data_IF_218982269479
#
_entry.id   IF_218982269479
#
_cell.length_a   1.000
_cell.length_b   1.000
_cell.length_c   1.000
_cell.angle_alpha   90.00
_cell.angle_beta   90.00
_cell.angle_gamma   90.00
#
_symmetry.space_group_name_H-M   'P 1'
#
loop_
_entity.id
_entity.type
_entity.pdbx_description
1 polymer ?
#
# COMPACT_ATOMS: atom_id res chain seq x y z
N UNK A 1 5.29 -39.09 33.79
CA UNK A 1 4.28 -37.69 34.20
C UNK A 1 5.10 -36.86 34.80
N UNK A 2 6.55 -36.09 34.09
CA UNK A 2 7.32 -35.58 35.58
C UNK A 2 6.84 -33.91 35.47
N UNK A 3 6.06 -33.80 36.73
CA UNK A 3 5.60 -32.51 36.92
C UNK A 3 6.42 -31.51 36.70
N UNK A 4 5.15 -30.27 36.33
CA UNK A 4 5.03 -29.25 35.60
C UNK A 4 4.97 -27.84 36.72
N UNK A 5 6.42 -27.79 37.03
CA UNK A 5 6.87 -26.95 38.40
C UNK A 5 7.90 -26.13 37.90
N UNK A 6 7.88 -24.73 38.09
CA UNK A 6 8.75 -23.74 37.22
C UNK A 6 9.39 -23.54 35.99
N UNK A 7 8.68 -23.78 34.64
CA UNK A 7 8.89 -22.95 33.67
C UNK A 7 8.76 -21.33 33.61
N UNK A 8 9.50 -20.77 33.40
CA UNK A 8 10.06 -19.37 33.32
C UNK A 8 8.11 -18.82 32.65
N UNK A 9 7.67 -17.86 33.06
CA UNK A 9 7.19 -17.16 31.66
C UNK A 9 7.78 -16.90 30.74
N UNK A 10 6.79 -16.49 29.81
CA UNK A 10 8.00 -16.01 28.40
C UNK A 10 8.43 -14.21 29.17
N UNK A 11 7.71 -13.62 29.99
CA UNK A 11 8.01 -12.07 30.15
C UNK A 11 9.29 -12.40 30.77
N UNK A 12 9.17 -13.34 31.87
CA UNK A 12 11.00 -13.59 32.49
C UNK A 12 11.64 -13.60 31.32
N UNK A 13 12.01 -14.77 30.42
CA UNK A 13 12.74 -15.12 29.93
C UNK A 13 13.13 -14.18 29.15
N UNK A 14 12.33 -13.24 28.64
CA UNK A 14 13.08 -11.68 27.66
C UNK A 14 13.56 -10.69 28.73
N UNK A 15 12.74 -10.42 30.07
CA UNK A 15 13.26 -9.79 30.37
C UNK A 15 14.73 -9.86 30.76
N UNK A 16 15.50 -11.51 31.14
CA UNK A 16 16.63 -11.86 30.99
C UNK A 16 17.44 -12.31 29.67
N UNK A 17 16.74 -12.44 28.77
CA UNK A 17 17.63 -12.51 27.27
C UNK A 17 17.73 -10.91 26.55
N UNK A 18 17.38 -10.15 26.47
CA UNK A 18 16.97 -8.61 25.92
C UNK A 18 18.07 -8.07 26.39
N UNK A 19 18.06 -7.53 27.67
CA UNK A 19 19.04 -6.80 28.29
C UNK A 19 20.66 -7.10 27.96
N UNK A 20 21.00 -8.24 28.16
CA UNK A 20 22.60 -8.55 27.70
C UNK A 20 22.75 -7.89 25.97
N UNK A 21 21.93 -8.18 25.18
CA UNK A 21 21.73 -7.96 24.11
C UNK A 21 23.00 -6.42 23.54
N UNK A 22 23.66 -6.40 23.09
CA UNK A 22 24.53 -4.98 22.29
C UNK A 22 24.05 -4.52 20.66
N UNK A 23 23.44 -4.95 20.05
CA UNK A 23 23.22 -5.37 18.87
C UNK A 23 22.19 -6.17 18.03
N UNK A 24 21.82 -6.51 16.59
CA UNK A 24 20.90 -7.25 16.21
C UNK A 24 21.05 -8.69 16.52
N UNK A 25 20.48 -9.46 16.36
CA UNK A 25 20.67 -11.13 16.52
C UNK A 25 19.70 -11.37 15.56
N UNK A 26 19.80 -12.93 15.44
CA UNK A 26 19.43 -13.83 14.26
C UNK A 26 17.85 -13.95 14.94
N UNK A 27 17.17 -14.16 14.14
CA UNK A 27 15.67 -14.51 14.94
C UNK A 27 16.06 -15.90 15.39
N UNK A 28 16.51 -16.91 14.91
CA UNK A 28 16.90 -18.42 14.50
C UNK A 28 17.67 -18.80 16.12
N UNK A 29 18.82 -17.82 15.84
CA UNK A 29 19.52 -17.57 17.67
C UNK A 29 18.83 -17.29 18.59
N UNK A 30 18.10 -16.42 18.69
CA UNK A 30 17.30 -15.72 19.90
C UNK A 30 15.88 -16.75 20.08
N UNK A 31 15.80 -17.54 19.12
CA UNK A 31 14.15 -18.59 19.58
C UNK A 31 15.20 -19.50 20.30
N UNK A 32 16.46 -20.09 19.43
CA UNK A 32 17.06 -21.37 20.53
C UNK A 32 17.56 -20.44 21.88
N UNK A 33 17.96 -19.32 22.21
CA UNK A 33 18.05 -19.39 23.56
C UNK A 33 16.60 -18.79 24.09
N UNK A 34 15.81 -18.32 23.88
CA UNK A 34 14.37 -19.02 24.18
C UNK A 34 14.00 -20.00 24.81
N UNK A 35 13.97 -20.73 23.69
CA UNK A 35 13.86 -22.65 23.76
C UNK A 35 14.59 -23.48 24.98
N UNK A 36 16.12 -22.20 25.30
CA UNK A 36 17.17 -23.09 26.02
C UNK A 36 16.15 -22.94 27.85
N UNK A 37 16.36 -21.64 27.51
CA UNK A 37 15.99 -20.75 29.19
C UNK A 37 14.23 -21.73 29.10
N UNK A 38 13.23 -21.62 28.16
CA UNK A 38 11.83 -22.05 28.65
C UNK A 38 11.70 -22.91 27.24
N UNK A 39 11.69 -24.47 27.48
CA UNK A 39 11.25 -25.71 26.22
C UNK A 39 10.01 -25.36 26.40
N UNK A 40 9.46 -26.13 25.23
CA UNK A 40 7.62 -26.03 24.89
C UNK A 40 7.91 -27.47 24.51
N UNK A 41 6.28 -28.10 24.85
CA UNK A 41 5.97 -29.25 24.22
C UNK A 41 5.21 -29.25 23.43
N UNK A 42 5.09 -27.91 22.92
CA UNK A 42 4.09 -27.32 21.22
C UNK A 42 4.70 -28.57 20.13
N UNK A 43 3.89 -28.80 19.39
CA UNK A 43 4.31 -29.70 18.02
C UNK A 43 5.03 -29.20 17.13
N UNK A 44 5.46 -27.84 17.03
CA UNK A 44 6.27 -26.81 16.64
C UNK A 44 6.47 -25.66 17.52
N UNK A 45 7.68 -25.76 18.12
CA UNK A 45 7.91 -24.96 18.91
C UNK A 45 8.72 -23.59 18.38
N UNK A 46 9.20 -23.41 17.64
CA UNK A 46 9.53 -22.53 16.90
C UNK A 46 8.64 -21.60 16.34
N UNK A 47 7.77 -22.18 16.35
CA UNK A 47 6.50 -21.21 15.38
C UNK A 47 5.86 -20.56 16.58
N UNK A 48 5.60 -21.21 17.67
CA UNK A 48 5.01 -20.82 19.10
C UNK A 48 5.79 -19.43 19.53
N UNK A 49 7.37 -19.85 19.53
CA UNK A 49 8.30 -18.59 19.96
C UNK A 49 8.31 -17.16 18.75
N UNK A 50 7.77 -17.64 17.37
CA UNK A 50 7.99 -16.76 16.81
C UNK A 50 6.84 -15.81 16.88
N UNK A 51 5.69 -16.70 17.08
CA UNK A 51 4.30 -15.78 17.63
C UNK A 51 4.47 -14.70 18.78
N UNK A 52 5.35 -15.23 19.84
CA UNK A 52 5.35 -14.35 21.06
C UNK A 52 7.12 -13.36 20.53
N UNK A 53 7.41 -13.02 19.82
CA UNK A 53 8.83 -12.41 19.13
C UNK A 53 7.70 -10.90 18.41
N UNK A 54 6.27 -11.43 17.75
CA UNK A 54 6.24 -10.96 17.01
C UNK A 54 5.22 -10.00 17.73
N UNK A 55 4.34 -10.45 19.05
CA UNK A 55 3.74 -9.98 19.75
C UNK A 55 4.59 -8.80 20.75
N UNK A 56 5.98 -8.93 21.04
CA UNK A 56 7.06 -8.37 21.69
C UNK A 56 7.01 -6.48 20.72
N UNK A 57 7.13 -7.30 19.73
CA UNK A 57 7.15 -6.08 18.46
C UNK A 57 6.34 -5.10 18.71
N UNK A 58 5.06 -5.85 18.63
CA UNK A 58 3.82 -4.75 18.66
C UNK A 58 3.81 -4.07 20.08
N UNK A 59 4.25 -4.04 21.21
CA UNK A 59 5.08 -3.72 22.66
C UNK A 59 5.79 -2.69 22.10
N UNK A 60 6.56 -2.50 21.16
CA UNK A 60 7.78 -1.77 20.97
C UNK A 60 9.10 -2.51 22.01
N UNK A 61 9.55 -3.75 22.34
CA UNK A 61 10.13 -3.82 22.77
C UNK A 61 11.53 -4.80 21.76
N UNK A 62 10.95 -5.11 20.44
CA UNK A 62 11.60 -5.77 19.59
C UNK A 62 11.24 -5.31 18.39
N UNK A 63 12.25 -5.09 17.16
CA UNK A 63 12.25 -4.54 15.91
C UNK A 63 12.70 -5.33 15.11
N UNK A 64 11.96 -5.50 14.36
CA UNK A 64 12.53 -6.59 12.94
C UNK A 64 13.36 -5.66 12.34
N UNK A 65 14.11 -5.99 12.13
CA UNK A 65 15.28 -5.41 10.86
C UNK A 65 15.10 -5.85 9.64
N UNK A 66 14.67 -7.06 9.37
CA UNK A 66 14.42 -7.67 8.04
C UNK A 66 13.58 -9.35 7.97
N UNK A 67 13.45 -10.32 8.03
CA UNK A 67 12.85 -11.79 8.12
C UNK A 67 13.71 -11.94 8.95
N UNK A 68 15.02 -12.29 9.03
CA UNK A 68 15.59 -12.99 9.84
C UNK A 68 16.60 -12.36 11.25
N UNK A 69 16.39 -10.88 10.77
CA UNK A 69 16.97 -9.85 11.79
C UNK A 69 16.10 -9.25 12.71
N UNK A 70 16.33 -9.66 14.18
CA UNK A 70 16.03 -8.64 15.10
C UNK A 70 16.66 -7.74 15.89
N UNK A 71 16.43 -6.71 16.64
CA UNK A 71 16.94 -5.75 17.19
C UNK A 71 16.03 -5.51 18.66
N UNK A 72 17.04 -5.51 20.03
CA UNK A 72 15.94 -4.76 20.53
C UNK A 72 15.28 -3.19 20.86
N UNK A 73 14.02 -3.16 20.86
CA UNK A 73 13.76 -1.63 20.79
C UNK A 73 14.43 -0.59 21.80
N UNK A 74 14.86 -0.88 22.13
CA UNK A 74 15.89 0.61 23.15
C UNK A 74 16.88 0.59 22.44
N UNK A 75 17.49 -0.41 21.90
CA UNK A 75 18.59 -0.08 20.85
C UNK A 75 18.67 0.72 19.56
N UNK A 76 17.47 0.36 18.89
CA UNK A 76 16.76 1.17 17.65
C UNK A 76 16.10 2.58 18.29
N UNK A 77 15.92 2.60 19.24
CA UNK A 77 15.25 4.36 19.54
C UNK A 77 16.31 4.77 20.74
N UNK A 78 16.95 4.58 21.27
CA UNK A 78 17.71 5.29 22.16
C UNK A 78 18.70 6.14 21.63
N UNK A 79 18.71 7.24 21.81
CA UNK A 79 19.87 8.54 21.38
C UNK A 79 19.24 9.07 19.68
N UNK A 80 17.87 8.38 19.36
CA UNK A 80 17.24 9.13 18.32
C UNK A 80 16.88 10.59 18.34
N UNK A 81 17.11 11.03 17.29
CA UNK A 81 16.90 12.60 17.80
C UNK A 81 15.60 13.25 16.41
N UNK A 82 14.85 13.92 16.50
CA UNK A 82 13.72 14.23 16.23
C UNK A 82 13.42 15.34 16.08
N UNK A 83 12.70 16.40 14.94
CA UNK A 83 12.63 17.75 15.37
C UNK A 83 11.07 18.07 15.58
N UNK A 84 10.64 19.04 16.25
CA UNK A 84 9.29 19.55 16.69
C UNK A 84 8.54 20.70 15.84
N UNK A 85 7.87 20.78 14.85
CA UNK A 85 8.01 22.38 14.62
C UNK A 85 7.09 23.04 15.71
N UNK A 86 7.29 23.77 16.14
CA UNK A 86 6.34 25.39 16.68
C UNK A 86 5.48 26.23 16.27
N UNK A 87 3.86 25.49 16.29
CA UNK A 87 3.13 26.29 15.86
C UNK A 87 2.61 27.52 16.48
N UNK A 88 1.64 28.39 16.21
CA UNK A 88 1.05 29.78 16.99
C UNK A 88 0.66 29.38 18.42
N UNK A 89 0.27 28.42 18.51
CA UNK A 89 -0.93 27.76 19.39
C UNK A 89 -0.11 27.42 21.04
N UNK A 90 1.25 26.61 20.15
CA UNK A 90 2.02 26.08 21.41
C UNK A 90 2.31 27.08 22.09
N UNK A 91 3.44 28.15 20.99
CA UNK A 91 3.62 28.94 21.59
C UNK A 91 3.37 29.88 22.63
N UNK A 92 1.97 30.66 22.04
CA UNK A 92 0.94 31.45 23.33
C UNK A 92 0.54 30.27 24.44
N UNK A 93 0.20 29.29 24.52
CA UNK A 93 0.21 28.61 25.46
C UNK A 93 1.53 27.69 26.18
N UNK A 94 2.60 28.09 25.78
CA UNK A 94 3.90 27.68 26.39
C UNK A 94 3.85 26.43 26.71
N UNK A 95 3.86 25.42 25.75
CA UNK A 95 3.30 23.84 25.87
C UNK A 95 3.35 23.26 24.72
N UNK A 96 3.89 21.91 24.56
CA UNK A 96 4.21 21.29 23.55
C UNK A 96 3.49 20.07 23.20
N UNK A 97 2.76 19.65 22.38
CA UNK A 97 2.07 18.72 22.29
C UNK A 97 1.83 17.25 21.98
N UNK A 98 1.80 16.23 22.69
CA UNK A 98 1.99 14.88 23.11
C UNK A 98 1.92 14.20 21.89
N UNK A 99 -0.07 14.04 21.73
CA UNK A 99 -0.51 13.69 20.66
C UNK A 99 0.05 13.47 18.85
N UNK A 100 0.88 14.77 18.89
CA UNK A 100 1.20 15.05 17.17
C UNK A 100 2.81 14.61 17.07
N UNK A 101 3.67 14.76 18.66
CA UNK A 101 4.81 14.83 18.08
C UNK A 101 5.23 13.47 19.15
N UNK A 102 5.17 12.48 20.14
CA UNK A 102 5.73 11.76 20.90
C UNK A 102 4.83 10.47 20.46
N UNK A 103 3.89 10.15 19.52
CA UNK A 103 3.12 8.85 19.98
C UNK A 103 4.35 7.67 19.53
N UNK A 104 4.65 7.77 18.39
CA UNK A 104 6.42 6.74 18.15
C UNK A 104 7.40 6.76 18.61
N UNK A 105 7.67 7.61 19.55
CA UNK A 105 8.66 8.00 20.23
C UNK A 105 8.60 7.79 21.81
N UNK A 106 7.51 7.26 21.84
CA UNK A 106 7.21 6.93 23.69
C UNK A 106 6.45 5.72 23.40
N UNK A 107 6.60 5.14 24.53
CA UNK A 107 5.63 3.44 24.66
C UNK A 107 4.44 4.05 25.09
N UNK A 108 3.93 3.05 24.61
CA UNK A 108 2.11 2.81 25.13
C UNK A 108 1.70 2.59 26.54
N UNK A 109 2.83 1.87 26.74
CA UNK A 109 2.58 1.09 28.27
C UNK A 109 3.35 2.27 29.37
N UNK A 110 3.71 3.60 28.82
CA UNK A 110 4.53 4.25 29.98
C UNK A 110 3.45 5.16 29.95
N UNK A 111 2.73 5.85 31.20
CA UNK A 111 2.06 6.98 32.18
C UNK A 111 2.81 7.86 31.54
N UNK A 112 1.83 9.03 31.10
CA UNK A 112 2.25 10.33 30.80
C UNK A 112 2.80 11.29 31.89
N UNK A 113 2.27 11.29 32.86
CA UNK A 113 2.91 11.25 34.28
C UNK A 113 4.54 10.94 34.76
N UNK A 114 4.31 9.61 34.21
CA UNK A 114 6.09 8.96 34.38
C UNK A 114 7.26 9.45 33.33
N UNK A 115 6.90 10.32 32.84
CA UNK A 115 7.95 10.72 31.37
C UNK A 115 9.08 11.71 32.23
N UNK A 116 10.10 11.98 32.14
CA UNK A 116 10.90 12.59 32.21
C UNK A 116 11.33 13.32 31.17
N UNK A 117 11.43 14.70 31.81
CA UNK A 117 11.92 16.00 30.26
C UNK A 117 13.16 16.56 31.02
N UNK A 118 14.02 16.88 30.03
CA UNK A 118 15.34 17.16 30.52
C UNK A 118 15.82 18.81 29.57
N UNK A 119 16.15 19.75 29.64
CA UNK A 119 16.76 20.24 28.79
C UNK A 119 17.95 19.98 28.68
N UNK A 120 19.11 21.00 27.98
CA UNK A 120 19.83 20.82 27.28
C UNK A 120 21.35 20.46 27.70
N UNK A 121 20.68 20.84 29.67
CA UNK A 121 22.25 20.59 30.00
C UNK A 121 21.74 19.66 30.83
N UNK A 122 21.07 18.90 30.79
CA UNK A 122 20.67 17.53 31.91
C UNK A 122 19.81 17.70 32.83
N UNK A 123 19.19 19.49 33.14
CA UNK A 123 18.35 19.55 34.06
C UNK A 123 17.23 19.16 33.73
N UNK A 124 16.48 18.58 35.03
CA UNK A 124 14.52 18.07 34.80
C UNK A 124 14.10 19.20 34.72
N UNK A 125 13.01 19.52 33.71
CA UNK A 125 12.14 20.36 33.45
C UNK A 125 10.79 19.44 34.29
N UNK A 126 10.16 20.79 34.88
CA UNK A 126 8.63 19.92 35.25
C UNK A 126 7.95 19.50 34.55
N UNK A 127 7.59 18.06 34.32
CA UNK A 127 6.55 17.28 33.94
C UNK A 127 5.10 17.62 34.13
N UNK A 128 4.30 18.54 33.71
CA UNK A 128 2.74 19.26 34.17
C UNK A 128 1.92 18.59 32.56
N UNK A 129 0.98 17.53 32.86
CA UNK A 129 0.38 17.24 31.55
C UNK A 129 -1.21 18.34 31.53
N UNK A 130 -1.39 19.07 30.60
CA UNK A 130 -2.53 19.69 30.43
C UNK A 130 -2.67 19.27 29.31
N UNK A 131 -4.54 19.29 29.21
CA UNK A 131 -5.52 19.10 28.11
C UNK A 131 -5.74 20.30 27.06
N UNK A 132 -5.62 20.24 26.25
CA UNK A 132 -6.63 20.84 25.10
C UNK A 132 -7.63 20.77 24.00
N UNK A 133 -8.94 21.27 24.29
CA UNK A 133 -9.53 20.96 23.95
C UNK A 133 -10.13 21.63 22.55
N UNK A 134 -10.32 20.65 21.35
CA UNK A 134 -10.83 21.10 20.03
C UNK A 134 -12.21 20.87 19.50
N UNK A 135 -13.34 21.79 18.73
CA UNK A 135 -14.07 21.28 18.45
C UNK A 135 -13.84 21.21 16.97
N UNK A 136 -14.46 19.91 16.62
CA UNK A 136 -14.10 19.66 14.96
C UNK A 136 -15.29 19.40 14.49
N UNK A 137 -15.47 19.51 13.43
CA UNK A 137 -17.10 18.92 12.47
C UNK A 137 -16.79 17.66 12.04
N UNK A 138 -17.94 17.02 12.39
CA UNK A 138 -18.05 15.14 12.16
C UNK A 138 -19.11 15.23 11.52
N UNK A 139 -19.23 14.21 10.73
CA UNK A 139 -20.12 13.70 10.09
C UNK A 139 -21.23 13.57 10.86
N UNK A 140 -21.29 13.00 12.59
CA UNK A 140 -22.32 13.15 13.47
C UNK A 140 -22.27 14.21 14.03
N UNK A 141 -22.30 15.58 13.90
CA UNK A 141 -22.09 16.66 14.26
C UNK A 141 -20.80 17.10 14.81
N UNK A 142 -20.87 18.34 15.93
CA UNK A 142 -19.41 18.88 16.37
C UNK A 142 -19.32 18.16 17.42
N UNK A 143 -17.68 17.62 17.09
CA UNK A 143 -17.01 16.61 18.25
C UNK A 143 -15.95 17.31 18.89
N UNK A 144 -15.94 17.30 20.17
CA UNK A 144 -14.57 17.93 21.25
C UNK A 144 -13.55 16.93 21.19
N UNK A 145 -12.35 17.07 20.95
CA UNK A 145 -11.22 16.30 20.56
C UNK A 145 -10.83 16.76 21.90
N UNK A 146 -10.05 15.82 22.28
CA UNK A 146 -9.22 16.60 24.06
C UNK A 146 -7.90 16.37 23.07
N UNK A 147 -6.67 17.06 23.20
CA UNK A 147 -5.41 16.50 23.72
C UNK A 147 -4.46 17.11 24.23
N UNK A 148 -3.53 16.32 24.41
CA UNK A 148 -2.61 16.00 25.94
C UNK A 148 -1.07 16.77 25.27
N UNK A 149 -0.84 17.71 26.11
CA UNK A 149 0.45 18.45 26.05
C UNK A 149 1.30 18.38 27.30
N UNK A 150 2.55 18.96 27.12
CA UNK A 150 3.38 19.13 28.23
C UNK A 150 2.93 20.91 28.22
N UNK A 151 3.13 21.23 29.90
CA UNK A 151 3.63 22.06 30.21
C UNK A 151 5.14 22.84 30.33
N UNK A 152 4.78 23.99 29.68
CA UNK A 152 6.80 24.17 29.60
C UNK A 152 6.83 25.86 29.53
N UNK A 153 5.81 26.01 30.07
CA UNK A 153 6.08 28.06 30.06
C UNK A 153 6.95 28.68 30.28
N UNK A 154 7.68 28.28 31.35
CA UNK A 154 8.53 28.61 32.14
C UNK A 154 9.61 28.16 31.07
N UNK A 155 9.92 27.39 30.01
CA UNK A 155 11.04 26.93 29.48
C UNK A 155 11.07 27.58 28.41
N UNK A 156 9.84 28.16 27.99
CA UNK A 156 9.23 28.30 26.37
C UNK A 156 9.66 30.09 27.17
N UNK A 157 9.77 30.74 27.92
CA UNK A 157 9.52 32.36 28.15
C UNK A 157 11.37 32.28 28.48
N UNK A 158 12.29 31.48 29.11
CA UNK A 158 13.65 31.57 28.80
C UNK A 158 14.45 31.58 27.70
N UNK A 159 14.10 30.34 26.94
CA UNK A 159 14.28 30.65 24.98
C UNK A 159 13.81 31.51 24.74
N UNK A 160 13.24 32.16 25.01
CA UNK A 160 12.38 33.25 24.07
C UNK A 160 11.70 32.78 22.76
N UNK A 161 10.84 31.30 22.59
CA UNK A 161 10.63 31.15 21.85
C UNK A 161 9.18 31.69 20.99
N UNK A 162 9.53 31.00 19.08
CA UNK A 162 8.50 31.84 18.47
C UNK A 162 8.08 31.03 17.87
N UNK A 163 7.04 31.41 17.30
CA UNK A 163 6.46 30.53 16.00
C UNK A 163 7.48 29.87 14.73
N UNK A 164 7.35 29.15 14.30
CA UNK A 164 8.46 28.51 13.68
C UNK A 164 9.57 28.72 14.33
N UNK A 165 9.69 28.58 15.06
CA UNK A 165 11.05 27.58 15.98
C UNK A 165 10.63 26.50 16.61
N UNK A 166 11.70 25.39 16.07
CA UNK A 166 11.64 23.54 16.66
C UNK A 166 11.75 23.64 18.09
N UNK A 167 11.65 22.33 18.42
CA UNK A 167 12.05 21.58 19.65
C UNK A 167 12.80 20.58 19.07
N UNK A 168 14.26 20.86 19.37
CA UNK A 168 14.83 18.99 19.23
C UNK A 168 14.35 18.14 20.38
N UNK A 169 14.17 17.37 20.14
CA UNK A 169 14.10 16.16 21.02
C UNK A 169 15.07 14.70 20.77
N UNK A 170 15.62 14.25 22.01
CA UNK A 170 16.54 13.28 22.05
C UNK A 170 15.52 12.24 22.98
N UNK A 171 15.91 11.16 22.46
CA UNK A 171 15.46 10.07 23.35
C UNK A 171 16.41 9.14 24.18
N UNK A 172 16.57 10.00 25.20
CA UNK A 172 17.65 9.62 25.91
C UNK A 172 17.29 7.99 26.82
N UNK A 173 16.10 7.96 27.23
CA UNK A 173 15.93 6.57 27.94
C UNK A 173 14.30 6.25 26.65
N UNK A 174 14.47 5.12 26.07
CA UNK A 174 13.26 4.51 25.28
C UNK A 174 12.62 3.70 26.33
N UNK A 175 13.05 3.37 27.23
CA UNK A 175 12.13 1.79 27.87
C UNK A 175 11.62 2.73 29.17
N UNK A 176 12.23 3.71 29.39
CA UNK A 176 11.37 4.85 30.82
C UNK A 176 10.40 6.17 30.35
N UNK A 177 10.67 6.34 29.03
CA UNK A 177 10.18 7.67 28.35
C UNK A 177 11.00 9.43 28.93
N UNK A 178 12.23 8.97 29.15
CA UNK A 178 13.32 10.15 28.75
C UNK A 178 13.23 10.69 27.99
N UNK A 179 12.93 12.06 27.87
CA UNK A 179 13.64 13.01 26.73
C UNK A 179 14.27 14.02 26.91
N UNK A 180 15.36 14.69 26.63
CA UNK A 180 15.68 15.65 26.40
C UNK A 180 15.55 16.90 25.09
N UNK A 181 15.27 17.91 26.07
CA UNK A 181 14.38 18.60 24.63
C UNK A 181 15.80 20.27 24.50
N UNK A 182 16.12 20.89 23.00
CA UNK A 182 16.47 21.76 22.79
C UNK A 182 15.73 22.48 21.78
N UNK A 183 16.25 24.18 22.68
CA UNK A 183 15.84 25.05 21.91
C UNK A 183 16.42 25.24 20.31
N UNK A 184 15.52 25.07 19.05
CA UNK A 184 16.49 25.68 17.31
C UNK A 184 15.58 26.64 16.99
N UNK A 185 16.04 27.48 16.82
CA UNK A 185 15.52 28.90 15.76
C UNK A 185 15.64 28.18 14.27
N UNK A 186 14.51 29.23 14.30
CA UNK A 186 14.71 28.99 12.51
C UNK A 186 15.75 29.40 11.68
N UNK A 187 16.50 29.98 12.38
CA UNK A 187 17.55 30.92 11.42
C UNK A 187 18.72 29.67 11.67
N UNK A 188 18.91 28.77 13.04
CA UNK A 188 19.53 27.84 13.32
C UNK A 188 19.11 27.00 12.26
N UNK A 189 17.89 26.49 12.20
CA UNK A 189 17.58 25.34 11.37
C UNK A 189 17.71 25.55 9.85
N UNK A 190 17.45 26.86 9.42
CA UNK A 190 18.16 27.23 8.04
C UNK A 190 19.40 27.06 7.57
N UNK A 191 20.23 26.84 8.77
CA UNK A 191 21.52 26.68 8.08
C UNK A 191 21.88 25.31 7.79
N UNK A 192 20.94 24.39 8.24
CA UNK A 192 20.85 22.69 8.18
C UNK A 192 20.34 22.59 6.88
N UNK A 193 19.78 23.09 5.63
CA UNK A 193 18.82 22.92 4.99
C UNK A 193 19.35 21.54 4.47
N UNK A 194 19.99 21.29 3.89
CA UNK A 194 21.12 20.51 3.25
C UNK A 194 21.12 18.76 3.76
N UNK A 195 21.18 19.63 5.27
CA UNK A 195 21.38 18.05 5.96
C UNK A 195 19.94 17.60 6.42
N UNK A 196 19.06 18.32 6.26
CA UNK A 196 17.50 17.82 6.63
C UNK A 196 16.93 17.25 5.36
N UNK A 197 17.28 18.05 4.68
CA UNK A 197 16.47 17.28 2.82
C UNK A 197 17.11 16.32 2.52
N UNK A 198 18.22 15.60 2.82
CA UNK A 198 19.23 14.75 2.62
C UNK A 198 18.47 13.27 3.83
N UNK A 199 18.20 13.55 5.28
CA UNK A 199 18.02 12.90 6.11
C UNK A 199 16.19 12.60 5.94
N UNK A 200 15.58 13.47 5.29
CA UNK A 200 14.27 13.41 5.00
C UNK A 200 13.59 12.49 3.64
N UNK A 201 15.06 13.02 2.64
CA UNK A 201 14.90 11.55 1.29
C UNK A 201 14.93 10.50 2.12
N UNK A 202 16.03 10.05 2.82
CA UNK A 202 16.57 8.86 3.40
C UNK A 202 15.29 8.23 4.06
N UNK A 203 14.67 8.67 5.09
CA UNK A 203 13.71 8.23 5.64
C UNK A 203 12.54 7.75 5.11
N UNK A 204 12.25 8.86 3.83
CA UNK A 204 11.45 8.72 2.82
C UNK A 204 11.41 7.34 2.11
N UNK A 205 12.52 7.21 1.90
CA UNK A 205 13.12 6.08 0.64
C UNK A 205 13.18 4.72 1.87
N UNK A 206 13.52 4.77 2.80
CA UNK A 206 13.41 3.83 3.97
C UNK A 206 11.79 3.17 4.16
N UNK A 207 10.91 4.64 4.29
CA UNK A 207 9.54 3.60 4.64
C UNK A 207 9.10 3.48 3.16
N UNK A 208 9.27 4.00 2.29
CA UNK A 208 8.40 3.39 0.76
C UNK A 208 9.25 2.26 0.54
N UNK A 209 10.22 1.91 0.95
CA UNK A 209 10.84 0.53 0.46
C UNK A 209 10.22 -0.83 2.06
N UNK A 210 10.19 -0.12 2.76
CA UNK A 210 9.03 -1.35 3.44
C UNK A 210 7.73 -1.15 3.03
N UNK A 211 7.01 -0.28 2.67
CA UNK A 211 5.80 -0.36 1.64
C UNK A 211 5.59 -1.28 0.50
N UNK A 212 6.60 -1.25 -0.15
CA UNK A 212 6.63 -2.15 -1.18
C UNK A 212 6.95 -3.44 -1.15
N UNK A 213 7.83 -3.21 0.49
CA UNK A 213 7.93 -4.83 0.68
C UNK A 213 6.87 -4.87 1.28
N UNK A 214 5.89 -4.43 1.43
CA UNK A 214 4.47 -4.85 2.58
C UNK A 214 3.37 -5.94 1.78
N UNK A 215 2.79 -6.54 2.86
CA UNK A 215 1.69 -7.46 1.66
C UNK A 215 0.21 -6.60 1.86
N UNK A 216 0.03 -6.02 2.40
CA UNK A 216 -1.10 -5.41 2.69
C UNK A 216 -1.08 -3.70 2.16
N UNK A 217 -0.41 -3.90 1.26
CA UNK A 217 -0.21 -1.99 0.76
C UNK A 217 -0.49 -0.58 1.84
N UNK A 218 0.38 -1.66 3.00
CA UNK A 218 0.20 -0.41 4.24
C UNK A 218 0.95 -1.33 5.50
N UNK A 219 1.72 -0.25 5.96
CA UNK A 219 2.51 -0.43 6.85
C UNK A 219 2.04 0.18 8.00
N UNK A 220 2.06 -0.36 9.10
CA UNK A 220 2.08 0.29 10.98
C UNK A 220 3.31 1.33 11.34
N UNK A 221 2.41 2.29 11.61
CA UNK A 221 3.55 3.37 11.79
C UNK A 221 4.71 2.92 12.93
N UNK A 222 4.20 2.43 14.35
CA UNK A 222 5.05 2.31 15.55
C UNK A 222 5.56 0.70 15.06
N UNK A 223 5.82 0.24 14.03
CA UNK A 223 6.24 -1.12 13.80
C UNK A 223 7.86 -0.39 12.44
N UNK A 224 7.05 0.42 11.40
CA UNK A 224 8.13 0.79 10.53
C UNK A 224 9.27 1.96 10.76
N UNK A 225 8.42 2.58 11.90
CA UNK A 225 9.24 3.78 12.47
C UNK A 225 10.53 3.55 13.29
N UNK A 226 10.60 2.59 14.15
CA UNK A 226 11.62 1.95 14.67
C UNK A 226 12.73 1.23 13.93
N UNK A 227 12.26 0.40 12.75
CA UNK A 227 13.15 -0.37 11.73
C UNK A 227 13.54 1.01 11.03
N UNK A 228 12.82 2.02 10.50
CA UNK A 228 13.74 2.53 9.79
C UNK A 228 14.61 3.56 10.18
N UNK A 229 14.44 4.05 11.68
CA UNK A 229 15.53 4.64 12.24
C UNK A 229 16.74 3.55 13.17
N UNK A 230 16.21 2.76 12.90
CA UNK A 230 17.39 1.85 13.10
C UNK A 230 18.46 0.99 12.39
N UNK A 231 17.83 1.74 10.82
CA UNK A 231 18.67 1.33 9.77
C UNK A 231 19.19 2.91 8.94
N UNK A 232 18.77 3.85 9.16
CA UNK A 232 19.33 4.91 8.86
C UNK A 232 20.74 4.94 9.32
N UNK A 233 21.47 6.06 8.33
CA UNK A 233 22.80 6.30 8.01
C UNK A 233 23.76 7.05 9.64
N UNK A 234 22.65 7.61 10.15
CA UNK A 234 23.33 8.40 11.41
C UNK A 234 21.56 9.11 11.67
N UNK A 235 21.10 8.48 12.52
CA UNK A 235 19.61 8.76 13.45
C UNK A 235 19.72 9.45 14.74
N UNK A 236 20.99 9.76 14.78
CA UNK A 236 21.45 10.11 16.23
C UNK A 236 22.20 11.61 16.03
N UNK A 237 22.75 11.50 15.17
CA UNK A 237 23.09 12.68 14.60
C UNK A 237 21.94 14.12 14.67
N UNK A 238 22.26 15.28 13.72
CA UNK A 238 20.98 16.33 13.68
C UNK A 238 19.86 16.47 13.38
N UNK A 239 18.86 16.54 13.44
CA UNK A 239 17.44 15.31 13.15
C UNK A 239 17.02 16.56 11.97
N UNK A 240 16.38 15.44 10.94
CA UNK A 240 15.51 16.29 10.03
C UNK A 240 14.32 16.69 10.86
N UNK A 241 13.67 16.57 9.36
CA UNK A 241 11.94 17.39 10.12
C UNK A 241 11.39 15.74 10.57
N UNK A 242 10.31 16.25 10.99
CA UNK A 242 9.30 15.16 12.07
C UNK A 242 8.47 14.22 11.01
N UNK A 243 9.11 12.84 10.88
CA UNK A 243 8.18 11.92 10.37
C UNK A 243 6.85 12.07 9.49
N UNK A 244 6.20 12.97 10.37
CA UNK A 244 4.72 13.08 9.53
C UNK A 244 4.98 13.93 8.93
N UNK A 245 5.64 15.02 8.75
CA UNK A 245 5.94 16.05 7.87
C UNK A 245 6.52 15.33 6.24
N UNK A 246 7.64 14.59 6.78
CA UNK A 246 8.50 13.85 5.50
C UNK A 246 7.38 13.16 4.65
N UNK A 247 6.60 12.29 5.47
CA UNK A 247 5.53 11.75 5.00
C UNK A 247 4.43 12.59 3.81
N UNK A 248 4.05 13.97 4.56
CA UNK A 248 3.17 14.42 3.83
C UNK A 248 3.96 15.34 2.59
N UNK A 249 4.58 15.62 3.13
CA UNK A 249 5.58 15.94 1.34
C UNK A 249 5.91 14.72 0.22
N UNK A 250 6.05 13.67 0.29
CA UNK A 250 6.63 12.82 -0.35
C UNK A 250 5.61 12.10 -1.06
N UNK A 251 5.24 12.39 -2.25
CA UNK A 251 4.40 12.43 -3.36
C UNK A 251 3.77 10.41 -3.55
N UNK A 252 4.75 9.91 -3.25
CA UNK A 252 4.77 8.41 -3.04
C UNK A 252 3.74 8.25 -2.35
N UNK A 253 3.62 8.51 -0.97
CA UNK A 253 2.92 7.55 0.20
C UNK A 253 2.03 8.97 0.93
N UNK A 254 1.21 8.08 1.88
CA UNK A 254 -0.30 8.50 2.42
C UNK A 254 -0.09 8.40 4.11
N UNK A 255 0.24 9.34 5.02
CA UNK A 255 -0.39 8.78 6.35
C UNK A 255 -1.66 8.63 6.89
N UNK A 256 -2.18 7.85 7.46
CA UNK A 256 -3.94 7.68 7.83
C UNK A 256 -3.93 7.06 9.13
N UNK A 257 -3.93 7.63 10.58
CA UNK A 257 -3.77 7.40 11.77
C UNK A 257 -2.48 6.75 11.84
N UNK A 258 -2.41 5.50 12.12
CA UNK A 258 -1.85 4.23 12.41
C UNK A 258 -0.98 3.49 11.40
N UNK A 259 -1.22 4.29 10.22
CA UNK A 259 -0.63 3.21 9.12
C UNK A 259 0.01 4.58 8.02
N UNK A 260 0.53 3.63 7.09
CA UNK A 260 1.37 4.63 6.00
C UNK A 260 1.01 3.83 4.55
N UNK A 261 0.13 4.46 3.65
CA UNK A 261 -0.36 4.12 2.59
C UNK A 261 0.48 4.48 1.33
N UNK A 262 0.13 4.12 0.03
CA UNK A 262 0.46 4.66 -1.00
C UNK A 262 -0.74 6.12 -1.13
N UNK A 263 -0.12 7.11 -1.97
CA UNK A 263 -0.40 8.22 -1.66
C UNK A 263 -1.91 8.16 -3.10
N UNK A 264 -2.19 6.89 -3.87
CA UNK A 264 -3.33 6.86 -4.51
C UNK A 264 -4.13 5.74 -3.94
N UNK A 265 -3.96 5.69 -2.49
CA UNK A 265 -4.34 4.73 -1.34
C UNK A 265 -6.22 5.40 -1.28
N UNK A 266 -7.15 5.11 -1.19
CA UNK A 266 -8.79 5.12 -1.02
C UNK A 266 -9.01 4.60 0.32
N UNK A 267 -9.72 4.80 1.25
CA UNK A 267 -10.47 4.22 2.20
C UNK A 267 -11.75 3.53 2.17
N UNK A 268 -12.42 2.46 2.55
CA UNK A 268 -13.73 2.16 2.16
C UNK A 268 -14.57 3.09 2.31
N UNK A 269 -14.84 3.70 3.73
CA UNK A 269 -15.37 5.12 4.32
C UNK A 269 -15.21 6.18 2.93
N UNK A 270 -14.35 6.67 2.57
CA UNK A 270 -13.88 7.24 1.42
C UNK A 270 -15.19 6.79 -0.16
N UNK A 271 -14.54 5.76 -0.75
CA UNK A 271 -15.20 4.97 -1.45
C UNK A 271 -16.78 4.72 -1.70
N UNK A 272 -17.42 4.64 -0.05
CA UNK A 272 -18.78 4.95 -0.19
C UNK A 272 -19.43 6.43 0.09
N UNK A 273 -18.72 7.10 0.18
CA UNK A 273 -18.95 8.88 0.66
C UNK A 273 -18.77 9.21 -1.37
N UNK A 274 -18.00 8.79 -1.86
CA UNK A 274 -17.74 8.78 -3.16
C UNK A 274 -18.59 8.24 -4.05
N UNK A 275 -20.00 7.06 -3.07
CA UNK A 275 -21.05 6.48 -4.19
C UNK A 275 -22.13 6.78 -3.55
N UNK A 276 -22.18 7.90 -2.49
CA UNK A 276 -23.64 8.40 -1.61
C UNK A 276 -23.36 9.69 -2.35
N UNK A 277 -22.28 11.05 -1.99
CA UNK A 277 -22.58 12.19 -3.08
C UNK A 277 -21.60 11.91 -4.79
N UNK A 278 -22.62 11.79 -5.78
CA UNK A 278 -21.86 12.52 -6.72
C UNK A 278 -21.08 13.37 -6.84
N UNK A 279 -20.14 13.14 -6.20
CA UNK A 279 -19.03 13.61 -6.42
C UNK A 279 -18.14 13.30 -7.55
N UNK A 280 -18.69 13.89 -8.62
CA UNK A 280 -17.59 13.43 -10.24
C UNK A 280 -16.00 13.74 -9.68
N UNK A 281 -15.56 12.54 -9.21
CA UNK A 281 -14.34 12.55 -9.08
C UNK A 281 -13.38 13.35 -9.92
N UNK A 282 -12.70 14.54 -8.86
CA UNK A 282 -12.50 15.81 -10.17
C UNK A 282 -12.32 15.24 -11.18
N UNK A 283 -11.67 15.94 -12.17
CA UNK A 283 -11.46 14.94 -13.17
C UNK A 283 -10.07 15.26 -13.04
N UNK A 284 -9.24 13.57 -13.06
CA UNK A 284 -8.36 13.47 -13.28
C UNK A 284 -7.43 14.40 -13.98
N UNK A 285 -6.60 15.41 -13.89
CA UNK A 285 -6.19 16.48 -14.36
C UNK A 285 -6.18 16.49 -16.03
N UNK A 286 -7.27 15.79 -16.77
CA UNK A 286 -6.61 15.18 -18.20
C UNK A 286 -5.53 16.49 -18.40
N UNK A 287 -4.31 15.41 -18.38
CA UNK A 287 -3.19 15.65 -19.09
C UNK A 287 -3.04 16.25 -20.72
N UNK A 288 -3.17 18.01 -20.20
CA UNK A 288 -3.30 18.50 -22.15
C UNK A 288 -2.73 17.61 -22.98
N UNK A 289 -3.15 17.08 -23.59
CA UNK A 289 -1.91 16.03 -24.35
C UNK A 289 -2.22 16.88 -25.83
N UNK A 290 -0.48 16.72 -26.36
CA UNK A 290 -0.23 17.27 -27.56
C UNK A 290 -0.88 16.75 -28.69
N UNK A 291 -0.88 17.71 -29.47
CA UNK A 291 -1.37 16.95 -31.09
C UNK A 291 -0.95 15.55 -31.34
N UNK A 292 0.85 15.88 -31.27
CA UNK A 292 1.70 14.80 -31.46
C UNK A 292 1.09 13.68 -30.77
N UNK A 293 0.95 13.49 -29.12
CA UNK A 293 0.83 12.12 -27.90
C UNK A 293 -0.97 11.86 -28.44
N UNK A 294 -1.65 12.51 -28.79
CA UNK A 294 -2.88 12.46 -29.18
C UNK A 294 -3.01 11.66 -30.63
N UNK A 295 -2.31 11.59 -31.55
CA UNK A 295 -1.96 11.13 -32.78
C UNK A 295 -1.36 9.64 -32.31
N UNK A 296 -0.23 9.51 -32.07
CA UNK A 296 0.32 8.44 -31.40
C UNK A 296 -0.25 6.92 -31.62
N UNK A 297 0.12 5.91 -31.85
CA UNK A 297 0.01 4.69 -31.90
C UNK A 297 0.07 3.67 -30.74
N UNK A 298 -0.56 3.51 -29.85
CA UNK A 298 -0.33 2.35 -28.73
C UNK A 298 -0.81 1.11 -29.43
N UNK A 299 0.65 -0.06 -29.75
CA UNK A 299 0.14 -1.20 -29.96
C UNK A 299 0.18 -1.75 -28.69
N UNK A 300 -0.86 -2.47 -28.70
CA UNK A 300 -1.34 -3.49 -26.93
C UNK A 300 -1.12 -4.79 -27.43
N UNK A 301 -0.34 -6.05 -26.86
CA UNK A 301 -1.55 -7.29 -26.54
C UNK A 301 -2.02 -7.56 -25.77
N UNK A 302 -3.51 -7.74 -26.10
CA UNK A 302 -4.30 -8.16 -24.98
C UNK A 302 -4.62 -9.99 -24.88
N UNK A 303 -4.51 -10.24 -23.40
CA UNK A 303 -4.85 -11.67 -23.63
C UNK A 303 -5.56 -11.71 -22.68
N UNK A 304 -6.49 -13.38 -22.72
CA UNK A 304 -6.99 -13.69 -21.55
C UNK A 304 -6.64 -13.97 -20.61
N UNK A 305 -6.45 -13.86 -19.38
CA UNK A 305 -5.97 -13.80 -18.24
C UNK A 305 -5.47 -15.64 -17.58
N UNK A 306 -6.52 -16.42 -17.88
CA UNK A 306 -6.50 -17.81 -17.42
C UNK A 306 -6.24 -18.53 -18.89
N UNK A 307 -6.54 -17.69 -19.91
CA UNK A 307 -6.16 -18.69 -21.44
C UNK A 307 -5.45 -17.56 -22.35
N UNK A 308 -4.20 -17.04 -21.66
CA UNK A 308 -3.09 -16.90 -22.67
C UNK A 308 -2.50 -16.75 -23.48
N UNK A 309 -2.88 -18.13 -23.94
CA UNK A 309 -3.03 -18.72 -25.71
C UNK A 309 -3.56 -17.75 -26.56
N UNK A 310 -4.93 -17.48 -25.84
CA UNK A 310 -6.19 -16.63 -26.87
C UNK A 310 -5.22 -14.88 -26.41
N UNK A 311 -5.25 -14.67 -27.71
CA UNK A 311 -4.37 -12.85 -27.59
C UNK A 311 -4.80 -12.52 -28.66
N UNK A 312 -4.98 -10.68 -28.68
CA UNK A 312 -5.48 -9.96 -29.85
C UNK A 312 -4.46 -8.92 -29.84
N UNK A 313 -3.72 -8.54 -30.60
CA UNK A 313 -3.06 -7.35 -31.11
C UNK A 313 -3.69 -6.32 -31.50
N UNK A 314 -4.29 -5.08 -30.97
CA UNK A 314 -4.87 -3.75 -30.92
C UNK A 314 -4.31 -2.66 -30.93
N UNK A 315 -4.07 -1.80 -32.08
CA UNK A 315 -3.98 -0.69 -32.23
C UNK A 315 -4.82 0.16 -31.85
N UNK A 316 -4.57 1.25 -31.02
CA UNK A 316 -5.29 2.63 -30.57
C UNK A 316 -4.82 4.20 -30.73
N UNK A 317 -5.27 4.98 -31.09
CA UNK A 317 -4.88 6.32 -30.42
C UNK A 317 -4.92 6.63 -29.85
N UNK A 318 -3.25 7.40 -29.05
CA UNK A 318 -3.44 8.00 -27.60
C UNK A 318 -4.35 8.98 -27.23
N UNK A 319 -5.13 10.08 -28.34
CA UNK A 319 -6.02 10.44 -27.89
C UNK A 319 -7.51 10.04 -27.80
N UNK A 320 -7.42 8.73 -28.59
CA UNK A 320 -8.63 8.20 -28.15
C UNK A 320 -8.76 6.81 -26.90
N UNK A 321 -9.94 7.05 -26.26
CA UNK A 321 -10.29 7.21 -24.75
C UNK A 321 -10.39 5.07 -24.15
N UNK A 322 -10.36 5.27 -22.90
CA UNK A 322 -10.91 3.99 -22.29
C UNK A 322 -12.47 3.37 -22.83
N UNK A 323 -13.18 3.86 -23.14
CA UNK A 323 -14.50 3.72 -23.47
C UNK A 323 -14.31 3.20 -25.39
N UNK A 324 -13.71 3.55 -26.23
CA UNK A 324 -12.98 3.20 -27.32
C UNK A 324 -11.99 2.05 -27.49
N UNK A 325 -11.30 1.85 -26.34
CA UNK A 325 -10.19 0.83 -25.98
C UNK A 325 -11.68 -0.33 -25.56
N UNK A 326 -12.59 -0.04 -24.56
CA UNK A 326 -13.48 -1.20 -23.79
C UNK A 326 -14.62 -1.38 -25.39
N UNK A 327 -14.74 -0.97 -26.38
CA UNK A 327 -15.95 -1.19 -27.40
C UNK A 327 -14.82 -2.13 -28.40
N UNK A 328 -13.54 -1.52 -28.78
CA UNK A 328 -12.81 -2.54 -29.64
C UNK A 328 -12.25 -4.28 -28.92
N UNK A 329 -12.62 -4.36 -27.30
CA UNK A 329 -11.98 -5.22 -26.37
C UNK A 329 -13.30 -6.09 -26.74
N UNK A 330 -14.52 -5.78 -26.45
CA UNK A 330 -15.51 -6.78 -26.77
C UNK A 330 -16.00 -7.02 -28.24
N UNK A 331 -15.53 -6.29 -29.67
CA UNK A 331 -15.25 -6.63 -30.36
C UNK A 331 -13.82 -7.71 -30.80
N UNK A 332 -13.28 -7.80 -30.27
CA UNK A 332 -11.72 -8.60 -30.17
C UNK A 332 -11.93 -10.03 -29.52
N UNK A 333 -12.65 -9.41 -28.69
CA UNK A 333 -13.17 -11.11 -28.04
C UNK A 333 -14.73 -11.60 -27.82
N UNK A 334 -15.34 -10.99 -28.61
CA UNK A 334 -16.17 -11.40 -29.04
C UNK A 334 -17.63 -11.43 -27.36
N UNK A 335 -17.26 -10.41 -26.41
CA UNK A 335 -18.08 -10.60 -26.03
C UNK A 335 -19.54 -9.30 -26.18
N UNK A 336 -20.24 -9.80 -25.26
CA UNK A 336 -21.88 -8.96 -25.37
C UNK A 336 -21.43 -7.88 -25.18
N UNK A 337 -22.40 -6.85 -25.92
CA UNK A 337 -21.72 -5.53 -25.61
C UNK A 337 -23.21 -4.48 -25.26
N UNK A 338 -24.40 -5.17 -24.56
CA UNK A 338 -25.83 -4.41 -24.47
C UNK A 338 -26.03 -4.40 -23.19
N UNK A 339 -25.37 -5.44 -22.09
CA UNK A 339 -26.10 -5.18 -20.86
C UNK A 339 -24.43 -5.12 -19.78
N UNK A 340 -23.26 -5.80 -20.14
CA UNK A 340 -22.80 -6.29 -18.95
C UNK A 340 -21.53 -4.67 -18.63
N UNK A 341 -20.91 -4.68 -17.68
CA UNK A 341 -20.32 -3.33 -17.34
C UNK A 341 -18.71 -4.20 -17.39
N UNK A 342 -17.96 -3.11 -17.57
CA UNK A 342 -16.35 -3.46 -17.62
C UNK A 342 -15.57 -2.49 -16.85
N UNK A 343 -14.34 -2.51 -16.62
CA UNK A 343 -13.09 -1.84 -15.84
C UNK A 343 -12.03 -1.96 -16.12
N UNK A 344 -10.93 -1.01 -16.35
CA UNK A 344 -9.79 -1.16 -15.77
C UNK A 344 -8.96 -0.81 -15.03
N UNK A 345 -7.77 -1.09 -14.72
CA UNK A 345 -7.02 -1.26 -13.40
C UNK A 345 -5.72 -0.85 -14.64
N UNK A 346 -4.93 0.36 -13.55
CA UNK A 346 -3.21 0.07 -14.10
C UNK A 346 -2.32 -0.81 -12.96
N UNK A 347 -1.71 -1.64 -13.96
CA UNK A 347 -1.00 -2.38 -12.79
C UNK A 347 0.31 -1.93 -13.01
N UNK A 348 0.61 -1.87 -11.68
CA UNK A 348 2.19 -0.59 -10.73
C UNK A 348 3.03 -1.97 -10.59
N UNK A 349 3.94 -2.33 -11.02
CA UNK A 349 4.89 -3.30 -10.35
C UNK A 349 5.41 -2.47 -8.62
N UNK A 350 5.40 -3.29 -7.78
CA UNK A 350 6.10 -2.97 -6.59
C UNK A 350 7.41 -3.56 -6.19
N UNK A 351 8.07 -2.16 -6.22
CA UNK A 351 9.78 -2.17 -6.00
C UNK A 351 10.27 -3.67 -6.84
N UNK A 352 11.13 -4.19 -6.77
CA UNK A 352 11.82 -5.18 -7.20
C UNK A 352 11.45 -6.25 -7.15
N UNK A 353 9.97 -6.63 -6.95
CA UNK A 353 9.43 -8.01 -6.81
C UNK A 353 8.39 -7.98 -7.79
N UNK A 354 7.69 -9.46 -7.77
CA UNK A 354 6.95 -9.75 -8.94
C UNK A 354 5.34 -9.22 -8.65
N UNK A 355 5.55 -8.72 -7.16
CA UNK A 355 3.96 -7.75 -6.77
C UNK A 355 3.34 -7.14 -7.81
N UNK A 356 2.38 -6.68 -7.88
CA UNK A 356 1.66 -5.59 -8.74
C UNK A 356 0.67 -5.10 -7.63
N UNK A 357 0.55 -3.31 -7.42
CA UNK A 357 -0.64 -3.14 -7.43
C UNK A 357 -1.91 -2.79 -8.37
N UNK A 358 -3.15 -2.90 -8.02
CA UNK A 358 -4.23 -2.41 -9.11
C UNK A 358 -4.69 -1.01 -8.78
N UNK A 359 -4.63 -0.28 -9.48
CA UNK A 359 -4.75 0.86 -9.20
C UNK A 359 -6.00 1.07 -10.35
N UNK A 360 -7.25 0.93 -9.47
CA UNK A 360 -8.50 1.05 -10.01
C UNK A 360 -8.75 2.46 -11.11
N UNK A 361 -8.92 2.62 -12.38
CA UNK A 361 -9.27 3.46 -13.31
C UNK A 361 -10.64 3.73 -13.16
N UNK A 362 -11.83 2.94 -13.02
CA UNK A 362 -13.02 2.92 -12.73
C UNK A 362 -13.62 2.06 -14.12
N UNK A 363 -14.76 2.22 -14.08
CA UNK A 363 -15.83 1.39 -14.87
C UNK A 363 -16.12 2.17 -15.99
N UNK A 364 -16.83 1.44 -17.09
CA UNK A 364 -17.66 1.63 -17.92
C UNK A 364 -19.21 0.88 -18.11
N UNK A 365 -19.70 1.52 -18.60
CA UNK A 365 -21.29 0.51 -19.04
C UNK A 365 -21.41 0.65 -20.45
N UNK A 366 -22.31 -0.79 -20.64
CA UNK A 366 -22.79 -0.89 -21.69
C UNK A 366 -23.03 0.51 -22.94
N UNK A 367 -23.20 1.82 -22.65
CA UNK A 367 -23.22 2.36 -23.30
C UNK A 367 -22.19 3.49 -23.61
N UNK A 368 -21.17 3.04 -23.39
CA UNK A 368 -20.04 4.19 -23.41
C UNK A 368 -19.08 5.08 -21.93
N UNK A 369 -20.25 5.18 -21.41
CA UNK A 369 -20.51 6.04 -20.06
C UNK A 369 -19.76 5.45 -19.13
N UNK A 370 -19.39 6.24 -18.03
CA UNK A 370 -18.61 6.10 -17.31
C UNK A 370 -17.17 6.51 -16.67
N UNK A 371 -16.85 5.95 -15.16
CA UNK A 371 -15.99 6.92 -14.63
C UNK A 371 -14.41 7.04 -14.95
N UNK A 372 -14.44 6.03 -15.69
CA UNK A 372 -12.83 5.77 -17.24
C UNK A 372 -13.03 5.91 -18.42
N UNK A 373 -14.42 6.09 -18.56
CA UNK A 373 -15.15 6.29 -19.63
C UNK A 373 -14.07 7.45 -21.38
N UNK A 374 -14.28 8.43 -20.32
CA UNK A 374 -13.29 9.39 -20.93
C UNK A 374 -11.86 9.78 -20.93
N UNK A 375 -11.02 8.90 -20.43
CA UNK A 375 -9.48 8.70 -19.97
C UNK A 375 -8.84 8.24 -21.63
N UNK A 376 -8.01 9.15 -21.42
CA UNK A 376 -7.35 9.35 -23.27
C UNK A 376 -6.35 8.34 -22.54
N UNK A 377 -6.37 7.15 -23.64
CA UNK A 377 -4.95 6.14 -23.56
C UNK A 377 -3.48 6.92 -23.51
N UNK A 378 -3.35 7.71 -24.18
CA UNK A 378 -2.19 8.54 -23.53
C UNK A 378 -2.01 9.46 -22.21
N UNK A 379 -3.06 9.55 -21.92
CA UNK A 379 -3.31 10.22 -20.52
C UNK A 379 -2.98 9.04 -19.49
N UNK A 380 -3.16 8.31 -19.88
CA UNK A 380 -2.15 7.02 -18.90
C UNK A 380 -0.91 6.80 -18.37
N UNK A 381 -0.26 7.36 -19.45
CA UNK A 381 0.80 8.00 -19.54
C UNK A 381 2.11 6.48 -19.29
N UNK A 382 1.22 5.60 -20.34
CA UNK A 382 2.13 3.86 -19.95
C UNK A 382 3.15 3.99 -21.08
N UNK A 383 4.32 3.07 -20.71
CA UNK A 383 5.60 2.81 -21.57
C UNK A 383 5.64 1.77 -21.65
N UNK A 384 6.27 1.59 -22.76
CA UNK A 384 6.63 -0.26 -22.97
C UNK A 384 6.91 -1.50 -22.24
N UNK A 385 5.87 -2.14 -22.25
CA UNK A 385 6.33 -3.12 -21.28
C UNK A 385 4.97 -3.03 -19.86
N UNK A 386 4.34 -2.01 -20.00
CA UNK A 386 3.01 -1.46 -18.88
C UNK A 386 2.51 -2.76 -19.07
N UNK A 387 1.71 -2.58 -18.43
CA UNK A 387 0.46 -3.61 -18.26
C UNK A 387 -0.55 -2.94 -17.40
N UNK A 388 -2.12 -3.04 -18.31
CA UNK A 388 -3.54 -2.85 -17.48
C UNK A 388 -4.45 -3.74 -17.70
N UNK A 389 -4.97 -3.63 -16.36
CA UNK A 389 -5.85 -5.08 -16.11
C UNK A 389 -7.53 -4.62 -17.01
N UNK A 390 -7.89 -5.48 -18.12
CA UNK A 390 -9.20 -5.02 -18.17
C UNK A 390 -10.07 -6.33 -17.44
N UNK A 391 -11.45 -5.56 -17.01
CA UNK A 391 -12.57 -7.10 -16.79
C UNK A 391 -13.98 -6.51 -17.32
N UNK A 392 -14.30 -7.24 -17.78
CA UNK A 392 -14.93 -7.91 -18.55
C UNK A 392 -16.61 -8.38 -17.85
N UNK A 393 -17.36 -7.68 -18.17
CA UNK A 393 -18.52 -8.53 -16.96
C UNK A 393 -18.24 -8.83 -15.44
N UNK A 394 -18.84 -7.37 -14.95
CA UNK A 394 -18.61 -7.92 -12.92
C UNK A 394 -19.37 -8.79 -12.10
N UNK A 395 -20.18 -9.62 -13.21
CA UNK A 395 -20.77 -10.80 -13.05
C UNK A 395 -19.48 -12.05 -12.87
N UNK A 396 -19.65 -12.43 -14.46
CA UNK A 396 -18.39 -13.72 -14.72
C UNK A 396 -16.87 -13.21 -13.93
N UNK A 397 -16.53 -11.73 -14.09
CA UNK A 397 -15.54 -11.31 -13.72
C UNK A 397 -14.39 -11.88 -14.75
N UNK A 398 -14.47 -11.64 -16.22
CA UNK A 398 -13.53 -11.80 -17.29
C UNK A 398 -12.27 -11.17 -17.36
N UNK A 399 -11.34 -11.33 -16.56
CA UNK A 399 -10.20 -10.51 -16.46
C UNK A 399 -9.34 -11.00 -18.00
N UNK A 400 -8.45 -9.61 -18.43
CA UNK A 400 -7.72 -9.51 -19.25
C UNK A 400 -6.56 -8.92 -19.26
N UNK A 401 -5.60 -9.44 -19.41
CA UNK A 401 -4.20 -8.99 -18.75
C UNK A 401 -4.20 -8.24 -20.73
N UNK A 402 -3.70 -6.86 -20.49
CA UNK A 402 -3.14 -6.18 -22.18
C UNK A 402 -1.68 -5.14 -21.65
N UNK A 403 -0.42 -5.77 -22.22
CA UNK A 403 0.66 -5.10 -21.99
C UNK A 403 1.01 -3.79 -23.37
N UNK A 404 1.30 -3.20 -22.86
CA UNK A 404 1.89 -2.34 -24.56
C UNK A 404 2.97 -2.89 -24.81
N UNK A 405 2.86 -2.92 -25.92
CA UNK A 405 4.44 -3.41 -26.78
C UNK A 405 4.94 -2.53 -27.18
N UNK A 406 4.45 -1.55 -27.90
CA UNK A 406 5.30 -0.05 -28.55
C UNK A 406 4.40 1.09 -28.64
N UNK A 407 4.65 2.01 -28.75
CA UNK A 407 4.31 2.92 -29.35
C UNK A 407 4.49 3.76 -30.81
N UNK A 408 3.80 3.51 -32.25
CA UNK A 408 4.91 3.90 -33.31
C UNK A 408 3.69 5.36 -33.81
N UNK A 409 4.63 5.65 -35.31
CA UNK A 409 3.94 6.57 -36.11
C UNK A 409 2.06 5.99 -36.63
N UNK A 410 1.11 6.94 -36.90
CA UNK A 410 0.02 6.62 -37.44
C UNK A 410 0.20 6.15 -38.62
N UNK A 411 -0.11 5.13 -39.01
CA UNK A 411 -0.13 4.81 -40.60
C UNK A 411 -1.21 5.81 -41.43
N UNK A 412 -0.95 5.84 -42.13
CA UNK A 412 -1.55 6.48 -43.47
C UNK A 412 -3.11 5.92 -44.13
N UNK A 413 -3.89 6.42 -43.53
CA UNK A 413 -5.42 6.45 -44.15
C UNK A 413 -5.73 5.40 -43.50
N UNK A 414 -5.26 4.76 -42.41
CA UNK A 414 -5.86 3.70 -41.19
C UNK A 414 -6.85 4.27 -40.24
N UNK A 415 -7.98 3.34 -39.84
CA UNK A 415 -8.75 3.91 -38.65
C UNK A 415 -8.64 3.21 -37.61
N UNK A 416 -8.58 3.80 -36.61
CA UNK A 416 -8.22 3.28 -35.04
C UNK A 416 -9.45 3.52 -34.10
N UNK A 417 -9.99 2.75 -33.43
CA UNK A 417 -8.78 1.46 -32.73
C UNK A 417 -8.95 0.23 -33.76
N UNK A 418 -8.08 -0.86 -34.04
CA UNK A 418 -7.95 -1.27 -34.80
C UNK A 418 -7.49 -2.65 -34.59
N UNK A 419 -8.23 -4.08 -34.99
CA UNK A 419 -7.02 -5.94 -34.85
C UNK A 419 -6.20 -6.03 -35.54
N UNK A 420 -5.25 -5.68 -35.34
CA UNK A 420 -3.72 -5.93 -36.45
C UNK A 420 -3.22 -7.40 -36.33
N UNK A 421 -3.25 -8.31 -35.39
CA UNK A 421 -3.06 -9.79 -35.21
C UNK A 421 -4.32 -10.18 -33.97
N UNK A 422 -3.98 -11.58 -34.33
CA UNK A 422 -4.35 -12.53 -33.28
C UNK A 422 -3.83 -13.98 -33.25
N UNK A 423 -3.86 -14.07 -32.03
CA UNK A 423 -3.71 -16.31 -31.83
C UNK A 423 -3.57 -16.86 -32.72
N UNK A 424 -3.22 -17.96 -33.34
CA UNK A 424 -3.68 -18.92 -34.89
C UNK A 424 -4.65 -19.68 -33.51
N UNK A 425 -5.76 -19.68 -34.13
CA UNK A 425 -6.89 -20.64 -33.51
C UNK A 425 -6.25 -22.23 -33.39
N UNK A 426 -6.69 -22.57 -32.31
CA UNK A 426 -6.45 -23.84 -31.90
C UNK A 426 -7.92 -24.75 -31.34
N UNK A 427 -8.18 -25.21 -32.44
CA UNK A 427 -9.43 -25.77 -32.84
C UNK A 427 -9.86 -27.06 -32.31
N UNK A 428 -10.99 -26.91 -31.28
CA UNK A 428 -11.47 -28.28 -30.85
C UNK A 428 -12.21 -29.14 -31.52
N UNK A 429 -12.46 -30.19 -31.73
CA UNK A 429 -13.28 -30.66 -32.07
C UNK A 429 -14.94 -31.12 -31.57
N UNK A 430 -15.80 -31.60 -32.23
CA UNK A 430 -17.58 -31.83 -32.06
C UNK A 430 -17.38 -33.19 -31.31
N UNK A 431 -17.09 -33.28 -30.23
CA UNK A 431 -17.34 -34.68 -29.51
C UNK A 431 -18.33 -36.12 -30.64
N UNK A 432 -19.71 -35.39 -31.00
CA UNK A 432 -20.50 -36.23 -30.95
C UNK A 432 -20.25 -36.34 -33.00
N UNK A 433 -19.77 -35.21 -33.39
CA UNK A 433 -19.14 -36.07 -34.77
C UNK A 433 -18.38 -36.86 -34.83
N UNK A 434 -16.93 -36.15 -33.57
CA UNK A 434 -15.82 -37.43 -33.43
C UNK A 434 -16.48 -38.64 -33.60
N UNK A 435 -17.28 -38.42 -32.80
CA UNK A 435 -17.55 -40.08 -32.22
C UNK A 435 -18.23 -41.25 -33.89
N UNK A 436 -18.72 -40.27 -34.86
CA UNK A 436 -19.15 -41.18 -36.04
C UNK A 436 -17.95 -40.72 -37.16
N UNK A 437 -16.47 -40.40 -36.78
CA UNK A 437 -15.48 -40.39 -37.71
C UNK A 437 -15.30 -39.14 -38.27
N UNK A 438 -16.29 -37.96 -37.80
CA UNK A 438 -16.30 -36.93 -38.65
C UNK A 438 -15.30 -35.81 -37.94
N UNK A 439 -14.38 -35.03 -38.71
CA UNK A 439 -13.88 -33.79 -38.33
C UNK A 439 -14.60 -32.58 -38.24
N UNK A 440 -15.35 -32.10 -37.21
CA UNK A 440 -16.01 -30.98 -37.35
C UNK A 440 -15.47 -30.57 -35.65
N UNK A 441 -15.24 -29.01 -36.05
CA UNK A 441 -14.80 -27.88 -35.35
C UNK A 441 -16.18 -27.82 -34.50
N UNK A 442 -15.63 -27.42 -33.05
CA UNK A 442 -16.80 -27.88 -32.09
C UNK A 442 -16.98 -25.99 -32.14
N UNK A 443 -18.00 -25.32 -31.95
CA UNK A 443 -18.22 -24.29 -31.93
C UNK A 443 -19.18 -23.56 -30.46
N UNK A 444 -19.38 -24.91 -29.82
CA UNK A 444 -20.29 -24.54 -28.47
C UNK A 444 -19.55 -25.49 -27.25
N UNK A 445 -19.32 -25.02 -26.29
CA UNK A 445 -19.26 -25.80 -25.03
C UNK A 445 -20.98 -25.93 -24.47
N UNK A 446 -21.24 -27.13 -24.33
CA UNK A 446 -22.32 -27.65 -23.46
C UNK A 446 -22.59 -27.46 -22.35
N UNK A 447 -23.09 -26.58 -21.10
CA UNK A 447 -22.54 -26.51 -19.89
C UNK A 447 -22.97 -27.09 -19.01
N UNK A 448 -24.13 -27.88 -19.34
CA UNK A 448 -24.91 -28.78 -18.52
C UNK A 448 -24.18 -30.19 -18.50
N UNK A 449 -23.80 -30.63 -19.74
CA UNK A 449 -23.07 -31.85 -19.79
C UNK A 449 -21.85 -31.59 -19.38
N UNK A 450 -21.47 -30.60 -19.29
CA UNK A 450 -19.95 -30.32 -18.67
C UNK A 450 -20.17 -30.38 -16.96
N UNK A 451 -20.85 -29.82 -16.61
CA UNK A 451 -21.12 -29.77 -15.66
C UNK A 451 -21.53 -31.10 -15.00
N UNK A 452 -22.71 -32.28 -15.50
CA UNK A 452 -22.57 -33.28 -15.10
C UNK A 452 -21.65 -34.47 -15.63
N UNK A 453 -20.94 -34.04 -16.56
CA UNK A 453 -19.80 -35.54 -16.81
C UNK A 453 -18.82 -34.53 -16.04
N UNK A 454 -18.18 -33.19 -15.18
CA UNK A 454 -16.81 -32.90 -14.70
C UNK A 454 -15.61 -33.06 -15.82
N UNK A 455 -15.71 -33.03 -17.13
CA UNK A 455 -15.28 -32.44 -17.96
C UNK A 455 -16.05 -31.42 -19.24
N UNK A 456 -15.22 -30.59 -19.95
CA UNK A 456 -15.61 -30.18 -21.04
C UNK A 456 -16.39 -31.42 -22.13
N UNK A 457 -17.65 -30.68 -22.32
CA UNK A 457 -17.97 -31.48 -23.40
C UNK A 457 -18.67 -30.10 -24.36
N UNK A 458 -18.07 -30.79 -25.73
CA UNK A 458 -17.39 -29.84 -26.70
C UNK A 458 -18.35 -30.22 -28.41
N UNK A 459 -19.11 -29.15 -28.81
CA UNK A 459 -20.06 -29.74 -29.66
C UNK A 459 -20.36 -28.62 -30.97
N UNK A 460 -20.29 -28.86 -31.96
CA UNK A 460 -20.81 -27.72 -33.13
C UNK A 460 -22.68 -27.71 -33.43
N UNK A 461 -22.50 -26.52 -33.83
CA UNK A 461 -24.29 -25.94 -33.68
C UNK A 461 -25.43 -27.21 -34.35
N UNK A 462 -24.79 -27.73 -35.00
CA UNK A 462 -25.96 -28.91 -35.87
C UNK A 462 -26.19 -30.18 -34.48
N UNK A 463 -24.75 -30.28 -33.73
CA UNK A 463 -24.99 -31.17 -32.69
C UNK A 463 -25.41 -30.49 -31.45
N UNK A 464 -25.13 -29.32 -31.08
CA UNK A 464 -26.34 -28.71 -30.57
C UNK A 464 -27.60 -28.72 -30.50
N UNK A 465 -28.18 -28.40 -31.63
CA UNK A 465 -29.13 -27.98 -31.99
C UNK A 465 -30.19 -29.44 -32.02
N UNK A 466 -29.65 -30.40 -32.47
CA UNK A 466 -29.86 -32.30 -32.62
C UNK A 466 -29.98 -32.71 -31.27
N UNK A 467 -29.17 -32.47 -29.92
CA UNK A 467 -28.78 -33.60 -28.97
C UNK A 467 -28.81 -32.71 -27.67
N UNK A 468 -28.80 -31.42 -27.64
CA UNK A 468 -28.71 -30.46 -26.38
C UNK A 468 -29.11 -29.32 -26.53
N UNK A 469 -30.35 -29.33 -27.43
CA UNK A 469 -31.54 -28.05 -27.54
C UNK A 469 -31.78 -27.67 -26.57
N UNK A 470 -32.42 -28.46 -25.03
CA UNK A 470 -32.75 -27.72 -24.12
C UNK A 470 -31.52 -27.50 -22.92
N UNK A 471 -30.36 -27.50 -23.66
CA UNK A 471 -29.05 -27.61 -22.72
C UNK A 471 -28.45 -25.82 -22.86
N UNK A 472 -27.94 -25.42 -21.57
CA UNK A 472 -27.09 -24.03 -21.21
C UNK A 472 -26.23 -24.47 -22.42
N UNK A 473 -25.48 -23.52 -23.21
CA UNK A 473 -24.36 -23.65 -24.14
C UNK A 473 -23.62 -22.06 -23.94
N UNK A 474 -22.41 -22.15 -24.42
CA UNK A 474 -21.69 -20.96 -24.86
C UNK A 474 -21.17 -21.19 -26.07
N UNK A 475 -20.79 -20.29 -26.61
CA UNK A 475 -20.03 -19.83 -27.44
C UNK A 475 -18.30 -20.18 -27.01
N UNK A 476 -17.35 -20.95 -28.24
CA UNK A 476 -16.38 -21.30 -27.91
C UNK A 476 -14.99 -20.18 -28.75
N UNK A 477 -14.77 -19.26 -27.63
CA UNK A 477 -13.59 -18.67 -27.86
C UNK A 477 -12.37 -19.00 -28.97
N UNK A 478 -12.10 -18.88 -30.04
CA UNK A 478 -10.68 -19.52 -30.66
C UNK A 478 -9.13 -18.30 -30.80
#
# INVERSE_FOLDING_TARGET
MRKNTDLMSYDEVFKQVLPPLTGPISVDDLITQILTLRPTTAKKPRVAVRAQLRERTRRGELVFLDSKTILPGRLAMQGVRFAVPLERREVKRGALLISSAFPIFLRSEISLEEVQLQDESGRPLPVKIVTWKKNIETLFGPAKIEYWAFELSDWFRAHHIRRGDYVLVTVEDWERGHFRLEHETARQRKRHQKEIDAKNQELADLLFDQLEAARNESIYVSKALPTVFARMSDPRGYPGDHWLLVITADPRMRATGSFIHYADWSSPLDNILKGIYKEEAPPSAEVALSPEESRRVYRFKTALKYRKGLWRRIEIQGGQTLADFDYILRVAFEHDHGDHLSGFWKRVRRGKSRRYREIDLGSINPLGEGSAADLSVAGLQLQPGDELKYVYDFGDWIEHLITLEETVEPEKDAKYPRIVAQNRPCYSYCESCKAEGRKTVATWICLDCTNHEQRKVLVCEDCLAKYHEDHYAEELLY
#
